data_IF_186645053037
#
_entry.id   IF_186645053037
#
_cell.length_a   1.000
_cell.length_b   1.000
_cell.length_c   1.000
_cell.angle_alpha   90.00
_cell.angle_beta   90.00
_cell.angle_gamma   90.00
#
_symmetry.space_group_name_H-M   'P 1'
#
loop_
_entity.id
_entity.type
_entity.pdbx_description
1 polymer ?
#
# COMPACT_ATOMS: atom_id res chain seq x y z
N UNK A 1 -9.51 14.51 3.62
CA UNK A 1 -9.27 13.88 3.91
C UNK A 1 -8.60 12.18 3.62
N UNK A 2 -7.35 12.28 4.17
CA UNK A 2 -6.97 10.95 3.46
C UNK A 2 -7.33 9.34 4.30
N UNK A 3 -7.98 8.87 4.14
CA UNK A 3 -8.60 8.11 5.00
C UNK A 3 -7.77 6.99 5.10
N UNK A 4 -7.03 6.39 4.70
CA UNK A 4 -6.02 5.15 4.51
C UNK A 4 -4.98 5.94 5.46
N UNK A 5 -4.61 7.15 4.94
CA UNK A 5 -3.03 7.56 5.95
C UNK A 5 -3.42 7.45 7.06
N UNK A 6 -4.36 8.50 7.50
CA UNK A 6 -5.28 8.58 9.10
C UNK A 6 -5.58 7.21 9.82
N UNK A 7 -6.54 6.02 9.28
CA UNK A 7 -6.29 4.70 9.37
C UNK A 7 -4.66 4.04 9.86
N UNK A 8 -3.77 4.54 8.71
CA UNK A 8 -2.52 3.83 8.90
C UNK A 8 -1.58 4.45 10.28
N UNK A 9 -1.79 5.44 10.37
CA UNK A 9 -0.89 6.37 11.33
C UNK A 9 -1.52 5.99 13.04
N UNK A 10 -3.34 6.09 13.12
CA UNK A 10 -3.92 6.24 13.88
C UNK A 10 -4.09 4.99 14.53
N UNK A 11 -4.30 3.91 13.97
CA UNK A 11 -5.01 2.73 14.07
C UNK A 11 -3.31 1.49 13.82
N UNK A 12 -3.27 1.32 12.83
CA UNK A 12 -2.01 0.22 12.37
C UNK A 12 -0.90 0.48 12.90
N UNK A 13 -0.20 1.83 12.65
CA UNK A 13 0.77 1.72 13.62
C UNK A 13 1.17 1.45 14.97
N UNK A 14 0.36 1.72 16.26
CA UNK A 14 0.04 1.58 17.25
C UNK A 14 0.19 -0.43 17.24
N UNK A 15 -0.78 -1.14 16.81
CA UNK A 15 -1.43 -2.23 16.15
C UNK A 15 0.02 -2.90 16.34
N UNK A 16 1.25 -3.02 15.14
CA UNK A 16 1.98 -3.09 14.73
C UNK A 16 3.13 -3.05 15.92
N UNK A 17 3.27 -1.52 16.32
CA UNK A 17 4.03 -1.73 17.70
C UNK A 17 4.58 -2.72 18.72
N UNK A 18 2.85 -3.04 18.72
CA UNK A 18 2.60 -3.88 20.03
C UNK A 18 2.94 -5.34 20.12
N UNK A 19 2.29 -5.81 18.31
CA UNK A 19 2.31 -6.67 18.02
C UNK A 19 3.46 -7.55 17.90
N UNK A 20 4.79 -6.60 17.45
CA UNK A 20 5.79 -7.00 17.16
C UNK A 20 6.92 -6.53 17.71
N UNK A 21 6.59 -5.89 19.06
CA UNK A 21 7.71 -4.89 20.11
C UNK A 21 8.55 -4.23 19.62
N UNK A 22 8.20 -3.37 18.35
CA UNK A 22 9.55 -2.65 17.79
C UNK A 22 9.69 -1.55 18.68
N UNK A 23 10.94 -1.58 18.73
CA UNK A 23 11.38 0.22 19.61
C UNK A 23 11.53 1.32 18.66
N UNK A 24 11.41 1.57 17.64
CA UNK A 24 10.93 2.63 16.55
C UNK A 24 10.12 2.16 15.96
N UNK A 25 9.44 3.83 15.40
CA UNK A 25 8.33 3.79 15.01
C UNK A 25 8.83 3.54 13.37
N UNK A 26 9.99 4.09 12.95
CA UNK A 26 10.31 3.81 11.69
C UNK A 26 10.84 2.29 11.32
N UNK A 27 10.58 1.08 12.32
CA UNK A 27 10.97 0.22 11.88
C UNK A 27 9.65 -0.71 11.69
N UNK A 28 8.50 0.51 11.92
CA UNK A 28 6.89 -0.44 11.57
C UNK A 28 6.84 -0.08 9.42
N UNK A 29 6.46 -1.14 8.86
CA UNK A 29 6.24 -1.38 7.78
C UNK A 29 5.40 -0.24 7.05
N UNK A 30 6.19 0.36 5.88
CA UNK A 30 5.12 1.03 4.72
C UNK A 30 4.82 0.87 3.68
N UNK A 31 4.06 1.15 2.79
CA UNK A 31 3.06 0.90 1.43
C UNK A 31 3.88 1.97 0.81
N UNK A 32 5.15 1.56 -0.07
CA UNK A 32 6.28 2.31 -0.81
C UNK A 32 5.64 2.96 -2.34
N UNK A 33 5.27 1.83 -2.85
CA UNK A 33 4.36 2.24 -4.17
C UNK A 33 3.48 0.72 -4.89
N UNK A 34 2.62 1.62 -5.33
CA UNK A 34 1.37 -0.43 -6.04
C UNK A 34 1.48 0.28 -7.28
N UNK A 35 2.24 -0.67 -7.88
CA UNK A 35 2.55 -1.00 -9.57
C UNK A 35 1.55 -1.97 -10.36
N UNK A 36 0.17 -0.82 -11.07
CA UNK A 36 -0.68 -1.86 -12.00
C UNK A 36 0.15 -1.79 -13.11
N UNK A 37 0.31 -2.96 -13.69
CA UNK A 37 1.01 -3.53 -14.66
C UNK A 37 -0.50 -4.29 -15.84
N UNK A 38 -0.66 -3.83 -16.97
CA UNK A 38 -1.29 -3.76 -17.59
C UNK A 38 -1.01 -4.66 -18.79
N UNK A 39 -1.11 -5.96 -19.36
CA UNK A 39 -0.59 -6.09 -20.40
C UNK A 39 -1.60 -6.26 -21.59
N UNK A 40 -0.92 -5.22 -22.81
CA UNK A 40 -1.85 -5.01 -23.86
C UNK A 40 -1.45 -6.02 -25.12
N UNK A 41 -1.24 -6.94 -24.30
CA UNK A 41 -1.02 -7.76 -26.22
C UNK A 41 -1.60 -8.04 -26.83
N UNK A 42 -2.59 -7.90 -26.98
CA UNK A 42 -3.99 -8.01 -27.68
C UNK A 42 -4.79 -7.09 -28.22
N UNK A 43 -4.42 -5.59 -27.42
CA UNK A 43 -5.03 -4.67 -27.79
C UNK A 43 -4.55 -4.09 -29.09
N UNK A 44 -3.12 -4.53 -29.45
CA UNK A 44 -2.49 -4.08 -30.09
C UNK A 44 -3.22 -4.29 -31.53
N UNK A 45 -3.81 -5.50 -31.66
CA UNK A 45 -4.16 -6.25 -33.18
C UNK A 45 -5.80 -5.66 -33.40
N UNK A 46 -6.62 -5.46 -32.13
CA UNK A 46 -8.59 -4.82 -32.15
C UNK A 46 -8.30 -3.88 -30.97
N UNK A 47 -7.96 -2.13 -31.18
CA UNK A 47 -8.39 -1.44 -30.67
C UNK A 47 -9.84 -1.33 -30.40
N UNK A 48 -10.69 -1.80 -30.74
CA UNK A 48 -12.16 -1.26 -30.69
C UNK A 48 -13.41 -2.01 -30.04
N UNK A 49 -13.02 -2.88 -29.59
CA UNK A 49 -14.09 -3.66 -28.44
C UNK A 49 -13.64 -3.43 -26.98
#
# INVERSE_FOLDING_TARGET
MEILKEQYEKEIVPALMKKFNYKSVMEVPKLDKIVINIGLGDVKENPKD
#
